data_IF_632813633382
#
_entry.id   IF_632813633382
#
_cell.length_a   1.000
_cell.length_b   1.000
_cell.length_c   1.000
_cell.angle_alpha   90.00
_cell.angle_beta   90.00
_cell.angle_gamma   90.00
#
_symmetry.space_group_name_H-M   'P 1'
#
loop_
_entity.id
_entity.type
_entity.pdbx_description
1 polymer ?
#
# COMPACT_ATOMS: atom_id res chain seq x y z
N UNK A 1 16.76 -0.24 3.66
CA UNK A 1 15.59 -0.34 2.72
C UNK A 1 14.42 -0.57 3.79
N UNK A 2 13.16 0.28 3.31
CA UNK A 2 12.14 0.10 4.41
C UNK A 2 11.10 -0.12 3.35
N UNK A 3 10.13 -1.54 3.63
CA UNK A 3 9.04 -1.86 3.29
C UNK A 3 8.01 -2.01 4.02
N UNK A 4 7.02 -1.42 3.42
CA UNK A 4 5.94 -0.71 4.13
C UNK A 4 4.79 -1.65 3.82
N UNK A 5 3.86 -2.68 4.44
CA UNK A 5 2.82 -3.71 4.27
C UNK A 5 1.47 -2.77 4.51
N UNK A 6 0.37 -2.65 3.40
CA UNK A 6 -0.69 -2.26 3.96
C UNK A 6 -1.75 -3.24 3.92
N UNK A 7 -2.17 -3.34 5.04
CA UNK A 7 -3.52 -4.54 5.28
C UNK A 7 -5.12 -3.66 4.56
N UNK A 8 -5.71 -4.01 3.44
CA UNK A 8 -6.73 -3.20 3.08
C UNK A 8 -7.88 -4.16 3.98
N UNK A 9 -7.69 -5.90 4.58
CA UNK A 9 -8.77 -6.50 4.59
C UNK A 9 -9.01 -5.92 6.30
N UNK A 10 -10.06 -6.16 6.57
CA UNK A 10 -10.75 -5.91 7.82
C UNK A 10 -10.19 -6.84 8.90
N UNK A 11 -10.37 -8.14 7.75
CA UNK A 11 -10.08 -9.49 9.06
C UNK A 11 -8.35 -10.06 9.34
N UNK A 12 -8.39 -9.45 10.55
CA UNK A 12 -6.85 -9.71 11.10
C UNK A 12 -6.74 -10.98 10.91
N UNK A 13 -5.59 -11.90 10.78
CA UNK A 13 -5.39 -13.45 10.72
C UNK A 13 -6.58 -13.80 9.56
N UNK A 14 -6.60 -13.36 8.05
CA UNK A 14 -7.79 -13.68 7.41
C UNK A 14 -6.43 -14.32 6.40
N UNK A 15 -7.47 -13.93 4.95
CA UNK A 15 -6.18 -14.88 3.63
C UNK A 15 -5.34 -14.26 3.49
N UNK A 16 -5.99 -12.48 2.80
CA UNK A 16 -4.97 -11.66 2.83
C UNK A 16 -3.79 -11.21 3.78
N UNK A 17 -4.31 -11.30 4.86
CA UNK A 17 -3.33 -11.10 5.89
C UNK A 17 -2.02 -11.82 6.19
N UNK A 18 -2.65 -12.75 6.04
CA UNK A 18 -1.65 -14.18 6.22
C UNK A 18 -0.68 -13.90 4.83
N UNK A 19 -1.21 -13.68 3.82
CA UNK A 19 -0.01 -13.37 2.15
C UNK A 19 0.82 -12.53 2.74
N UNK A 20 -0.19 -11.09 3.34
CA UNK A 20 0.68 -10.31 3.54
C UNK A 20 2.24 -10.53 4.55
N UNK A 21 1.80 -10.88 5.81
CA UNK A 21 3.09 -11.53 6.83
C UNK A 21 4.04 -12.15 5.83
N UNK A 22 3.13 -13.52 4.79
CA UNK A 22 4.56 -13.92 3.94
C UNK A 22 5.35 -13.04 3.29
N UNK A 23 4.83 -12.17 2.77
CA UNK A 23 5.49 -11.23 1.82
C UNK A 23 6.62 -10.43 2.89
N UNK A 24 5.61 -10.05 3.88
CA UNK A 24 6.82 -9.29 4.73
C UNK A 24 8.40 -9.73 5.46
N UNK A 25 7.78 -11.29 5.81
CA UNK A 25 8.89 -12.15 5.72
C UNK A 25 9.73 -12.37 5.32
N UNK A 26 9.61 -12.12 3.85
CA UNK A 26 10.73 -12.33 2.50
C UNK A 26 11.05 -11.08 2.41
N UNK A 27 10.61 -10.20 2.53
CA UNK A 27 11.34 -8.66 2.83
C UNK A 27 12.43 -8.59 4.09
N UNK A 28 11.90 -8.81 4.84
CA UNK A 28 12.42 -8.97 5.84
C UNK A 28 13.83 -9.65 5.95
N UNK A 29 13.52 -11.10 5.24
CA UNK A 29 14.57 -12.18 5.49
C UNK A 29 16.00 -11.90 4.44
N UNK A 30 15.19 -10.89 3.59
CA UNK A 30 15.95 -10.09 2.52
C UNK A 30 16.62 -8.76 3.17
N UNK A 31 16.69 -8.37 4.51
CA UNK A 31 17.50 -7.71 4.91
C UNK A 31 17.11 -6.20 4.76
N UNK A 32 15.73 -6.01 4.26
CA UNK A 32 14.76 -4.88 4.63
C UNK A 32 14.06 -4.80 6.16
N UNK A 33 13.94 -3.22 7.04
CA UNK A 33 12.95 -2.86 7.87
C UNK A 33 11.78 -3.34 7.08
N UNK A 34 10.60 -3.93 7.75
CA UNK A 34 9.57 -4.18 7.85
C UNK A 34 8.22 -3.25 9.03
N UNK A 35 7.43 -2.81 7.88
CA UNK A 35 6.42 -1.93 8.93
C UNK A 35 5.01 -2.46 8.49
N UNK A 36 4.10 -2.78 9.18
CA UNK A 36 2.73 -3.15 8.74
C UNK A 36 1.14 -1.96 9.43
N UNK A 37 0.71 -1.57 8.47
CA UNK A 37 -0.44 -0.97 8.85
C UNK A 37 -1.76 -1.62 8.30
N UNK A 38 -2.51 -1.69 9.92
CA UNK A 38 -4.09 -2.35 9.54
C UNK A 38 -4.88 -1.32 9.11
N UNK A 39 -5.43 -0.54 7.80
CA UNK A 39 -6.15 -0.03 7.66
C UNK A 39 -8.02 -0.20 8.70
N UNK A 40 -8.10 -1.27 8.73
CA UNK A 40 -9.51 -1.36 9.49
C UNK A 40 -9.25 -1.14 10.68
N UNK A 41 -7.94 -0.71 11.11
CA UNK A 41 -7.81 0.12 12.65
C UNK A 41 -7.22 1.20 12.59
N UNK A 42 -7.28 1.81 11.80
CA UNK A 42 -7.54 3.40 11.32
C UNK A 42 -8.80 4.34 11.15
N UNK A 43 -8.65 5.58 11.53
CA UNK A 43 -9.77 6.00 11.08
C UNK A 43 -9.56 7.15 10.00
N UNK A 44 -10.05 6.37 8.71
CA UNK A 44 -9.42 7.02 7.61
C UNK A 44 -10.80 8.05 6.78
N UNK A 45 -10.73 8.90 6.80
CA UNK A 45 -12.22 9.85 5.79
C UNK A 45 -11.81 9.24 3.92
N UNK A 46 -12.83 9.65 3.57
CA UNK A 46 -12.47 9.71 2.21
C UNK A 46 -12.08 11.03 1.64
N UNK A 47 -11.48 11.08 0.29
CA UNK A 47 -11.35 12.52 -0.13
C UNK A 47 -12.59 13.91 -0.27
N UNK A 48 -12.31 14.33 0.43
CA UNK A 48 -13.48 15.58 -0.03
C UNK A 48 -13.03 16.67 -0.92
N UNK A 49 -12.17 16.05 -1.67
CA UNK A 49 -11.84 16.66 -3.02
C UNK A 49 -11.50 18.56 -2.89
N UNK A 50 -11.31 18.84 -1.43
CA UNK A 50 -11.03 20.06 -1.53
C UNK A 50 -9.92 21.51 -2.12
N UNK A 51 -8.85 20.27 -2.94
CA UNK A 51 -7.52 21.01 -3.44
C UNK A 51 -6.73 21.68 -2.23
N UNK A 52 -6.94 21.53 -1.18
CA UNK A 52 -6.01 22.45 -0.51
C UNK A 52 -5.15 21.50 -0.02
N UNK A 53 -4.01 20.18 -0.23
CA UNK A 53 -3.36 19.57 -0.23
C UNK A 53 -2.74 20.27 -1.72
N UNK A 54 -3.24 20.39 -2.56
CA UNK A 54 -2.15 20.97 -4.11
C UNK A 54 -1.30 21.74 -3.91
N UNK A 55 -1.40 22.84 -3.04
CA UNK A 55 -0.16 24.07 -2.68
C UNK A 55 0.74 23.19 -1.88
N UNK A 56 0.50 22.89 -0.57
CA UNK A 56 1.21 22.25 0.71
C UNK A 56 1.88 21.16 0.63
N UNK A 57 1.08 20.19 -0.04
CA UNK A 57 1.41 18.65 0.27
C UNK A 57 0.88 18.04 1.72
N UNK A 58 0.04 19.18 1.89
CA UNK A 58 -0.34 18.32 3.81
C UNK A 58 -2.18 17.92 3.05
N UNK A 59 -2.55 16.97 3.96
CA UNK A 59 -3.98 17.05 3.92
C UNK A 59 -4.40 18.35 4.57
N UNK A 60 -5.49 18.69 4.68
CA UNK A 60 -6.55 19.67 5.31
C UNK A 60 -7.58 18.51 6.17
N UNK A 61 -8.07 17.48 6.15
CA UNK A 61 -8.60 16.54 7.10
C UNK A 61 -7.59 15.50 7.97
N UNK A 62 -7.55 15.78 9.10
CA UNK A 62 -6.91 15.87 10.47
C UNK A 62 -7.60 13.97 10.95
N UNK A 63 -6.98 13.32 10.10
CA UNK A 63 -7.45 11.90 10.35
C UNK A 63 -6.02 10.96 10.56
N UNK A 64 -6.11 10.03 10.53
CA UNK A 64 -4.98 8.96 10.94
C UNK A 64 -4.15 8.78 9.14
N UNK A 65 -4.24 9.49 8.47
CA UNK A 65 -4.27 9.77 6.67
C UNK A 65 -2.83 10.62 6.75
N UNK A 66 -2.19 11.32 7.82
CA UNK A 66 -0.99 12.52 8.22
C UNK A 66 0.05 11.55 8.58
N UNK A 67 -0.24 10.48 9.59
CA UNK A 67 0.70 9.68 9.49
C UNK A 67 1.10 9.10 8.69
N UNK A 68 0.07 7.81 7.86
CA UNK A 68 0.51 7.39 7.17
C UNK A 68 1.27 7.61 5.84
N UNK A 69 0.92 9.15 5.28
CA UNK A 69 1.65 9.66 4.33
C UNK A 69 2.68 9.91 4.76
N UNK A 70 3.14 10.31 5.51
CA UNK A 70 4.59 9.63 6.47
C UNK A 70 5.54 8.63 6.16
N UNK A 71 4.97 7.59 6.72
CA UNK A 71 5.28 5.95 6.38
C UNK A 71 5.30 5.49 5.20
N UNK A 72 4.29 6.20 4.30
CA UNK A 72 4.47 6.24 2.81
C UNK A 72 5.72 6.96 2.34
N UNK A 73 6.54 8.04 2.49
CA UNK A 73 6.91 8.68 1.74
C UNK A 73 8.57 8.29 2.25
N UNK A 74 8.69 7.91 3.47
CA UNK A 74 9.80 7.04 3.94
C UNK A 74 9.87 5.83 3.93
N UNK A 75 8.59 5.02 2.88
CA UNK A 75 9.15 3.69 2.16
C UNK A 75 9.79 3.68 0.98
N UNK A 76 10.87 2.56 0.86
CA UNK A 76 11.34 2.28 -0.16
C UNK A 76 10.14 1.29 -1.21
N UNK A 77 9.65 0.65 -0.82
CA UNK A 77 8.99 -0.49 -1.10
C UNK A 77 7.48 -0.62 -0.25
N UNK A 78 6.02 -0.98 -1.07
CA UNK A 78 4.97 -0.86 -0.77
C UNK A 78 3.79 -2.21 -1.44
N UNK A 79 3.87 -3.12 -0.07
CA UNK A 79 2.99 -4.29 -0.38
C UNK A 79 1.48 -4.10 -0.07
N UNK A 80 0.38 -3.88 -0.84
CA UNK A 80 -0.14 -4.00 -0.72
C UNK A 80 -1.48 -5.24 -0.60
N UNK A 81 -1.98 -5.80 0.43
CA UNK A 81 -2.75 -6.78 0.14
C UNK A 81 -4.17 -5.98 0.81
N UNK A 82 -5.16 -7.08 -0.43
CA UNK A 82 -6.40 -6.77 -0.21
C UNK A 82 -7.52 -7.56 -0.36
N UNK A 83 -8.20 -7.84 -0.05
CA UNK A 83 -9.45 -8.68 -0.41
C UNK A 83 -10.27 -8.78 -1.62
N UNK A 84 -11.26 -9.30 -2.53
CA UNK A 84 -12.16 -8.43 -3.59
C UNK A 84 -13.23 -8.85 -2.91
N UNK A 85 -13.70 -7.61 -2.31
CA UNK A 85 -15.33 -7.42 -1.97
C UNK A 85 -16.21 -6.71 -2.51
N UNK A 86 -16.76 -7.39 -2.73
CA UNK A 86 -18.02 -7.18 -4.37
C UNK A 86 -17.43 -6.77 -5.50
N UNK A 87 -16.35 -7.50 -6.19
CA UNK A 87 -16.11 -7.14 -7.39
C UNK A 87 -14.64 -5.82 -6.96
N UNK A 88 -14.25 -5.69 -5.90
CA UNK A 88 -13.56 -4.27 -6.02
C UNK A 88 -12.61 -4.13 -4.38
N UNK A 89 -11.86 -3.86 -4.38
CA UNK A 89 -11.24 -3.28 -3.44
C UNK A 89 -11.70 -2.94 -2.01
N UNK A 90 -11.15 -3.28 -0.41
CA UNK A 90 -12.26 -2.66 0.71
C UNK A 90 -12.03 -1.22 0.34
N UNK A 91 -13.67 -0.92 1.30
CA UNK A 91 -13.79 0.85 1.14
C UNK A 91 -12.93 1.31 1.85
N UNK A 92 -12.19 0.30 2.90
CA UNK A 92 -10.86 1.64 3.27
C UNK A 92 -9.77 1.48 2.89
N UNK A 93 -9.25 0.31 2.04
CA UNK A 93 -8.25 0.49 1.03
C UNK A 93 -9.07 1.42 0.08
N UNK A 94 -9.56 1.55 -0.42
CA UNK A 94 -10.38 2.70 -1.33
C UNK A 94 -10.09 4.46 -0.70
N UNK A 95 -10.08 4.35 0.71
CA UNK A 95 -10.31 5.42 1.38
C UNK A 95 -8.59 6.26 1.12
N UNK A 96 -8.26 5.43 1.73
CA UNK A 96 -6.34 5.49 1.66
C UNK A 96 -5.62 6.11 0.51
N UNK A 97 -6.47 4.72 -1.03
CA UNK A 97 -6.26 5.04 -2.17
C UNK A 97 -6.20 6.50 -2.76
N UNK A 98 -7.51 7.06 -2.29
CA UNK A 98 -8.44 8.59 -2.51
C UNK A 98 -7.40 9.77 -2.00
N UNK A 99 -6.75 9.32 -1.01
CA UNK A 99 -6.32 9.89 0.15
C UNK A 99 -4.71 10.46 -0.27
N UNK A 100 -4.07 9.83 -1.60
CA UNK A 100 -2.74 9.64 -2.23
C UNK A 100 -2.64 10.78 -3.16
N UNK A 101 -3.68 11.98 -3.36
CA UNK A 101 -4.04 13.12 -4.27
C UNK A 101 -2.71 14.21 -3.36
N UNK A 102 -2.66 13.96 -2.26
CA UNK A 102 -1.54 14.95 -1.64
C UNK A 102 -0.46 14.85 -1.73
N UNK A 103 -0.11 13.83 -2.89
CA UNK A 103 1.27 13.58 -3.26
C UNK A 103 1.48 14.73 -4.50
N UNK A 104 0.44 14.93 -4.74
CA UNK A 104 0.29 15.82 -6.53
C UNK A 104 -0.03 17.08 -6.12
N UNK A 105 0.35 18.17 -7.24
CA UNK A 105 0.04 19.34 -7.23
C UNK A 105 -1.82 19.53 -8.13
N UNK A 106 -1.82 21.17 -7.99
CA UNK A 106 -3.35 21.06 -8.83
C UNK A 106 -2.97 20.96 -10.31
N UNK A 107 -1.85 20.57 -11.32
CA UNK A 107 -1.71 20.16 -12.21
C UNK A 107 -1.27 18.70 -12.38
N UNK A 108 -1.59 18.31 -11.46
CA UNK A 108 -1.39 16.89 -11.40
C UNK A 108 0.38 16.57 -11.50
N UNK A 109 1.13 17.42 -11.20
CA UNK A 109 2.36 17.02 -11.20
C UNK A 109 2.80 16.75 -9.77
N UNK A 110 3.99 15.41 -9.52
CA UNK A 110 4.79 15.37 -8.04
C UNK A 110 4.71 16.43 -7.38
N UNK A 111 4.42 16.95 -5.90
CA UNK A 111 4.75 17.93 -5.28
C UNK A 111 5.71 18.32 -5.53
N UNK A 112 6.29 19.85 -5.49
CA UNK A 112 7.31 20.37 -5.61
C UNK A 112 8.46 19.96 -4.58
N UNK A 113 7.70 20.20 -3.11
CA UNK A 113 8.11 19.26 -2.08
C UNK A 113 9.15 17.77 -2.19
N UNK A 114 8.90 17.06 -3.23
CA UNK A 114 9.06 15.51 -3.04
C UNK A 114 9.73 15.36 -4.84
N UNK A 115 9.76 16.36 -5.46
CA UNK A 115 10.41 16.74 -7.05
C UNK A 115 11.33 16.06 -7.67
N UNK A 116 12.57 15.52 -6.84
CA UNK A 116 13.83 15.58 -7.78
C UNK A 116 13.39 13.96 -8.43
N UNK A 117 12.41 13.18 -9.12
CA UNK A 117 12.65 12.52 -9.19
C UNK A 117 12.06 11.57 -10.21
N UNK A 118 11.26 12.42 -11.00
CA UNK A 118 10.44 11.68 -12.56
C UNK A 118 9.93 12.50 -13.20
N UNK A 119 10.10 12.26 -14.56
CA UNK A 119 9.63 12.82 -16.18
C UNK A 119 8.78 11.97 -16.52
N UNK A 120 7.77 11.69 -17.16
CA UNK A 120 7.17 11.29 -18.61
C UNK A 120 6.59 10.31 -18.58
N UNK A 121 5.36 9.99 -17.68
CA UNK A 121 5.25 8.16 -17.21
C UNK A 121 3.91 8.26 -16.77
N UNK A 122 2.81 7.45 -16.81
CA UNK A 122 1.15 6.84 -16.78
C UNK A 122 0.74 6.43 -15.24
N UNK A 123 -0.08 6.30 -14.97
CA UNK A 123 -0.43 6.56 -12.95
C UNK A 123 0.28 5.31 -11.73
N UNK A 124 1.05 4.63 -12.59
CA UNK A 124 2.27 3.93 -11.70
C UNK A 124 3.29 4.49 -11.37
N UNK A 125 3.58 4.94 -12.92
CA UNK A 125 4.77 5.64 -13.40
C UNK A 125 4.71 7.16 -13.07
N UNK A 126 3.33 7.18 -12.61
CA UNK A 126 2.93 9.13 -12.51
C UNK A 126 3.21 8.99 -10.88
N UNK A 127 3.23 8.18 -9.79
CA UNK A 127 3.44 7.94 -8.72
C UNK A 127 5.05 7.53 -8.47
N UNK A 128 5.56 7.31 -9.66
CA UNK A 128 7.03 7.07 -9.53
C UNK A 128 7.37 5.51 -9.08
N UNK A 129 6.47 4.48 -8.96
CA UNK A 129 6.70 3.17 -8.23
C UNK A 129 6.38 2.21 -9.41
N UNK A 130 7.88 1.63 -9.43
CA UNK A 130 7.67 0.46 -10.75
C UNK A 130 6.89 -0.72 -9.70
N UNK A 131 5.96 -1.47 -10.56
CA UNK A 131 5.33 -2.82 -10.31
C UNK A 131 6.28 -3.65 -9.81
N UNK A 132 6.68 -4.22 -8.77
CA UNK A 132 7.49 -5.59 -8.88
C UNK A 132 6.79 -6.61 -8.83
N UNK A 133 5.48 -7.40 -9.08
CA UNK A 133 4.54 -8.28 -9.17
C UNK A 133 3.57 -8.10 -8.40
N UNK A 134 2.44 -9.59 -8.62
CA UNK A 134 1.06 -9.92 -8.32
C UNK A 134 0.84 -11.33 -7.86
N UNK A 135 0.14 -11.07 -6.80
CA UNK A 135 0.00 -12.87 -6.57
C UNK A 135 -1.50 -12.49 -6.12
N UNK A 136 -2.10 -13.62 -7.08
CA UNK A 136 -3.45 -13.76 -6.66
C UNK A 136 -3.85 -15.21 -5.94
N UNK A 137 -4.93 -14.98 -5.21
CA UNK A 137 -5.26 -16.14 -4.33
C UNK A 137 -6.62 -16.15 -4.39
N UNK A 138 -7.21 -17.22 -4.43
CA UNK A 138 -8.65 -18.04 -4.05
C UNK A 138 -8.71 -18.61 -2.66
N UNK A 139 -9.97 -18.06 -2.15
CA UNK A 139 -10.26 -18.50 -0.65
C UNK A 139 -11.39 -18.73 -0.07
N UNK A 140 -12.29 -19.81 0.14
CA UNK A 140 -13.81 -19.74 0.58
C UNK A 140 -13.86 -19.50 2.32
N UNK A 141 -13.04 -19.83 2.94
CA UNK A 141 -12.85 -19.45 4.21
C UNK A 141 -11.97 -18.72 4.93
N UNK A 142 -12.42 -18.50 6.07
CA UNK A 142 -11.11 -17.58 6.81
C UNK A 142 -10.25 -18.35 7.00
N UNK A 143 -8.45 -17.92 6.94
CA UNK A 143 -7.35 -18.76 7.12
C UNK A 143 -7.17 -20.05 6.24
N UNK A 144 -8.09 -20.61 5.58
CA UNK A 144 -8.23 -21.31 4.18
C UNK A 144 -6.53 -21.28 3.83
N UNK A 145 -5.68 -20.08 3.27
CA UNK A 145 -4.91 -19.69 2.65
C UNK A 145 -4.17 -20.51 3.35
N UNK A 146 -3.85 -20.25 4.79
CA UNK A 146 -2.65 -20.92 5.96
C UNK A 146 -2.17 -22.38 5.36
N UNK A 147 -3.09 -23.14 4.41
CA UNK A 147 -2.58 -24.91 4.25
C UNK A 147 -1.67 -24.45 2.76
N UNK A 148 -1.95 -23.40 1.75
CA UNK A 148 -1.53 -23.79 0.57
C UNK A 148 -0.27 -23.26 0.62
N UNK A 149 0.94 -24.26 0.45
CA UNK A 149 2.18 -23.54 0.74
C UNK A 149 2.71 -23.02 -1.19
N UNK A 150 2.08 -22.97 -1.99
CA UNK A 150 2.61 -22.59 -3.42
C UNK A 150 2.36 -21.25 -3.30
N UNK A 151 1.17 -20.98 -2.84
CA UNK A 151 0.94 -19.46 -3.00
C UNK A 151 1.17 -18.67 -1.67
N UNK A 152 1.28 -19.06 -0.72
CA UNK A 152 2.42 -18.32 0.60
C UNK A 152 3.50 -18.08 0.21
N UNK A 153 4.31 -19.23 -0.53
CA UNK A 153 5.59 -19.19 -1.30
C UNK A 153 5.66 -17.64 -2.14
N UNK A 154 4.90 -17.72 -3.05
CA UNK A 154 4.89 -16.89 -3.89
C UNK A 154 4.43 -15.25 -3.20
N UNK A 155 3.87 -15.55 -2.19
CA UNK A 155 3.90 -14.06 -1.44
C UNK A 155 5.01 -13.67 -1.27
N UNK A 156 5.89 -14.53 -0.19
CA UNK A 156 7.21 -14.81 0.26
C UNK A 156 8.06 -13.99 -0.70
N UNK A 157 8.22 -14.84 -2.15
CA UNK A 157 9.16 -14.06 -2.54
C UNK A 157 8.90 -13.12 -3.75
N UNK A 158 6.90 -12.86 -3.72
CA UNK A 158 7.68 -11.30 -4.23
C UNK A 158 8.23 -10.51 -2.92
N UNK A 159 8.27 -10.64 -1.45
CA UNK A 159 8.36 -9.79 -0.48
C UNK A 159 10.08 -9.68 -0.72
N UNK A 160 10.84 -10.51 -0.71
CA UNK A 160 12.15 -11.10 -1.28
C UNK A 160 12.09 -10.16 -2.61
N UNK A 161 11.47 -9.79 -3.72
CA UNK A 161 11.72 -9.21 -4.69
C UNK A 161 11.74 -7.68 -4.62
N UNK A 162 10.85 -7.23 -3.67
CA UNK A 162 10.84 -6.16 -2.92
C UNK A 162 12.19 -4.97 -2.83
N UNK A 163 13.09 -6.06 -2.04
CA UNK A 163 14.24 -5.57 -1.67
C UNK A 163 15.14 -5.49 -2.73
N UNK A 164 15.16 -6.50 -3.87
CA UNK A 164 16.34 -6.69 -4.45
C UNK A 164 16.09 -5.87 -6.42
N UNK A 165 15.23 -5.48 -6.52
CA UNK A 165 14.62 -5.02 -7.75
C UNK A 165 14.42 -3.59 -7.99
#
# INVERSE_FOLDING_TARGET
MKVLGILGSPRVGGNSDILLEQALAGAKNAGAEVEKIVLSKKKISGCLDCGKCNETGICAIKDDMLEIHQRVLEADAIIHSVPVYFWAMTSQMKAYLDRWCVFFDAEWQWQKAYRPKMKGKSTCQFSGLNLIGVVQASASTKGEIAKNEGIKKQAYDLGRKSVTG
#
